data_IF_271321527504
#
_entry.id   IF_271321527504
#
_cell.length_a   1.000
_cell.length_b   1.000
_cell.length_c   1.000
_cell.angle_alpha   90.00
_cell.angle_beta   90.00
_cell.angle_gamma   90.00
#
_symmetry.space_group_name_H-M   'P 1'
#
loop_
_entity.id
_entity.type
_entity.pdbx_description
1 polymer ?
#
# COMPACT_ATOMS: atom_id res chain seq x y z
N UNK A 1 -35.66 10.12 5.07
CA UNK A 1 -33.90 9.48 5.10
C UNK A 1 -33.71 8.79 5.58
N UNK A 2 -32.66 7.82 4.62
CA UNK A 2 -31.49 7.16 4.83
C UNK A 2 -30.05 7.62 5.42
N UNK A 3 -29.78 7.68 6.48
CA UNK A 3 -28.54 8.21 6.87
C UNK A 3 -27.75 6.61 6.31
N UNK A 4 -26.73 7.10 4.97
CA UNK A 4 -25.67 6.25 4.59
C UNK A 4 -24.92 6.43 5.22
N UNK A 5 -24.41 5.52 5.89
CA UNK A 5 -23.25 5.09 6.95
C UNK A 5 -21.84 5.54 5.56
N UNK A 6 -21.50 6.40 6.67
CA UNK A 6 -19.59 6.21 5.68
C UNK A 6 -19.04 5.39 6.65
N UNK A 7 -18.45 4.00 5.60
CA UNK A 7 -17.65 3.05 6.02
C UNK A 7 -16.51 3.41 5.18
N UNK A 8 -15.75 3.58 6.18
CA UNK A 8 -14.39 3.96 5.86
C UNK A 8 -13.84 3.63 4.56
N UNK A 9 -12.60 4.97 4.62
CA UNK A 9 -12.36 5.20 3.08
C UNK A 9 -11.58 4.41 1.88
N UNK A 10 -11.73 3.34 2.82
CA UNK A 10 -10.93 2.03 2.03
C UNK A 10 -12.05 1.14 1.76
N UNK A 11 -13.02 0.69 2.68
CA UNK A 11 -13.59 -0.67 2.86
C UNK A 11 -15.46 -0.13 2.35
N UNK A 12 -15.26 0.68 1.46
CA UNK A 12 -16.86 0.39 0.32
C UNK A 12 -16.70 0.10 -0.94
N UNK A 13 -16.48 -1.30 -0.90
CA UNK A 13 -16.84 -1.65 -1.91
C UNK A 13 -17.38 -2.98 -1.24
N UNK A 14 -19.06 -3.49 -2.43
CA UNK A 14 -19.38 -4.87 -2.00
C UNK A 14 -20.56 -4.84 -1.01
N UNK A 15 -22.05 -4.79 -1.00
CA UNK A 15 -22.68 -5.72 -0.25
C UNK A 15 -22.19 -7.39 -0.15
N UNK A 16 -21.91 -7.55 1.03
CA UNK A 16 -21.68 -8.90 1.59
C UNK A 16 -22.52 -9.77 1.10
N UNK A 17 -22.28 -10.79 0.36
CA UNK A 17 -23.11 -12.18 0.32
C UNK A 17 -22.69 -13.27 1.80
N UNK A 18 -23.53 -13.10 2.48
CA UNK A 18 -22.66 -14.21 3.65
C UNK A 18 -22.53 -15.65 2.76
N UNK A 19 -20.87 -15.50 2.78
CA UNK A 19 -20.37 -16.74 2.80
C UNK A 19 -19.71 -17.32 4.13
N UNK A 20 -20.17 -18.47 4.37
CA UNK A 20 -19.58 -19.27 5.68
C UNK A 20 -18.25 -19.37 5.07
N UNK A 21 -17.39 -19.57 5.98
CA UNK A 21 -16.13 -19.50 5.90
C UNK A 21 -15.80 -21.18 5.58
N UNK A 22 -15.23 -21.15 4.69
CA UNK A 22 -14.40 -22.69 4.80
C UNK A 22 -12.95 -22.37 5.63
N UNK A 23 -12.76 -23.79 6.90
CA UNK A 23 -12.25 -23.73 7.73
C UNK A 23 -11.04 -24.23 6.78
N UNK A 24 -10.16 -23.12 6.49
CA UNK A 24 -8.96 -24.19 5.81
C UNK A 24 -7.68 -24.24 7.13
N UNK A 25 -7.63 -25.54 7.48
CA UNK A 25 -6.13 -25.43 8.32
C UNK A 25 -4.91 -24.92 7.39
N UNK A 26 -3.98 -24.15 7.96
CA UNK A 26 -2.71 -23.51 7.34
C UNK A 26 -1.50 -25.17 7.38
N UNK A 27 -1.70 -24.94 5.40
CA UNK A 27 -0.70 -25.95 5.46
C UNK A 27 0.94 -25.81 5.99
N UNK A 28 1.28 -26.82 7.44
CA UNK A 28 2.64 -26.79 7.81
C UNK A 28 3.17 -27.29 6.88
N UNK A 29 4.32 -26.46 6.62
CA UNK A 29 5.54 -27.26 5.21
C UNK A 29 6.37 -28.06 6.62
N UNK A 30 6.15 -29.68 6.15
CA UNK A 30 6.57 -30.38 6.25
C UNK A 30 8.01 -30.34 5.42
N UNK A 31 9.01 -30.76 5.96
CA UNK A 31 10.41 -30.29 5.59
C UNK A 31 10.57 -30.32 4.25
N UNK A 32 11.25 -29.53 3.57
CA UNK A 32 11.15 -30.75 2.16
C UNK A 32 13.22 -30.37 2.06
N UNK A 33 13.74 -31.19 2.64
CA UNK A 33 15.06 -31.77 2.26
C UNK A 33 15.24 -31.35 0.62
N UNK A 34 15.75 -30.69 0.65
CA UNK A 34 16.45 -29.90 -0.54
C UNK A 34 16.30 -30.99 -2.12
N UNK A 35 14.80 -31.15 -2.63
CA UNK A 35 14.82 -31.72 -3.73
C UNK A 35 14.80 -30.24 -4.52
N UNK A 36 15.74 -29.88 -5.44
CA UNK A 36 15.50 -28.94 -6.66
C UNK A 36 14.43 -29.74 -7.27
N UNK A 37 12.93 -28.78 -7.26
CA UNK A 37 12.01 -29.14 -8.06
C UNK A 37 12.08 -28.52 -9.29
N UNK A 38 12.11 -29.16 -10.20
CA UNK A 38 11.93 -29.07 -11.77
C UNK A 38 10.93 -28.52 -12.22
N UNK A 39 10.49 -27.32 -11.02
CA UNK A 39 9.23 -26.45 -11.25
C UNK A 39 9.35 -25.35 -12.16
N UNK A 40 8.89 -25.28 -13.52
CA UNK A 40 9.58 -24.29 -14.39
C UNK A 40 8.54 -23.16 -13.54
N UNK A 41 9.71 -21.98 -13.37
CA UNK A 41 9.32 -20.74 -12.57
C UNK A 41 8.46 -20.20 -13.46
N UNK A 42 7.69 -19.77 -13.04
CA UNK A 42 5.99 -18.84 -13.72
C UNK A 42 6.59 -17.28 -13.47
N UNK A 43 6.50 -16.70 -14.30
CA UNK A 43 6.73 -15.34 -14.70
C UNK A 43 5.42 -14.75 -14.95
N UNK A 44 4.89 -13.63 -14.59
CA UNK A 44 3.91 -12.66 -14.84
C UNK A 44 4.18 -12.02 -15.81
N UNK A 45 3.11 -12.05 -17.11
CA UNK A 45 3.35 -11.16 -17.85
C UNK A 45 3.79 -9.85 -17.73
N UNK A 46 5.01 -9.46 -18.93
CA UNK A 46 5.61 -7.90 -18.97
C UNK A 46 4.14 -7.29 -19.14
N UNK A 47 4.36 -6.11 -17.98
CA UNK A 47 3.49 -5.04 -18.06
C UNK A 47 4.38 -3.57 -18.33
N UNK A 48 5.64 -3.28 -18.49
CA UNK A 48 6.69 -2.95 -18.40
C UNK A 48 6.24 -1.72 -16.58
N UNK A 49 6.42 -2.31 -15.82
CA UNK A 49 7.00 -2.26 -14.60
C UNK A 49 8.38 -2.42 -13.99
N UNK A 50 8.71 -0.98 -13.76
CA UNK A 50 10.27 -1.81 -13.53
C UNK A 50 10.21 -2.54 -11.85
N UNK A 51 9.21 -2.31 -11.31
CA UNK A 51 8.87 -2.93 -9.89
C UNK A 51 9.13 -3.94 -9.81
N UNK A 52 8.29 -5.29 -10.88
CA UNK A 52 8.41 -6.31 -11.06
C UNK A 52 9.35 -6.79 -11.74
N UNK A 53 9.97 -6.04 -12.67
CA UNK A 53 11.29 -6.53 -13.43
C UNK A 53 12.05 -6.57 -12.10
N UNK A 54 12.38 -5.78 -11.09
CA UNK A 54 13.28 -5.74 -10.14
C UNK A 54 13.66 -7.07 -9.00
N UNK A 55 12.36 -7.57 -9.47
CA UNK A 55 12.08 -9.01 -8.47
C UNK A 55 12.63 -10.19 -8.86
N UNK A 56 12.94 -10.36 -9.89
CA UNK A 56 13.64 -11.77 -10.18
C UNK A 56 14.86 -12.69 -9.63
N UNK A 57 15.99 -11.46 -8.89
CA UNK A 57 16.55 -12.31 -7.70
C UNK A 57 16.43 -12.54 -6.96
N UNK A 58 15.03 -11.62 -6.27
CA UNK A 58 14.51 -12.19 -4.89
C UNK A 58 13.65 -13.24 -5.02
N UNK A 59 13.14 -13.62 -5.80
CA UNK A 59 12.27 -14.32 -6.39
C UNK A 59 12.98 -15.71 -6.14
N UNK A 60 13.82 -15.96 -7.36
CA UNK A 60 14.87 -16.94 -7.96
C UNK A 60 15.41 -17.56 -6.28
N UNK A 61 16.25 -16.28 -5.73
CA UNK A 61 17.09 -16.67 -4.59
C UNK A 61 16.50 -17.46 -2.98
N UNK A 62 15.11 -16.92 -3.21
CA UNK A 62 14.56 -16.96 -1.90
C UNK A 62 14.21 -18.32 -0.94
N UNK A 63 14.28 -17.90 0.09
CA UNK A 63 15.05 -19.26 0.95
C UNK A 63 13.91 -19.33 2.64
N UNK A 64 13.16 -18.41 2.27
CA UNK A 64 12.16 -18.13 3.81
C UNK A 64 11.04 -17.84 3.33
N UNK A 65 10.27 -17.95 2.01
CA UNK A 65 9.03 -17.27 1.52
C UNK A 65 8.76 -18.39 0.25
N UNK A 66 7.84 -18.84 -0.62
CA UNK A 66 7.73 -20.01 -1.62
C UNK A 66 6.32 -19.27 -1.78
N UNK A 67 6.04 -19.15 -3.26
CA UNK A 67 4.88 -19.27 -3.79
C UNK A 67 4.23 -20.50 -4.32
N UNK A 68 3.09 -20.64 -4.47
CA UNK A 68 2.58 -22.26 -5.05
C UNK A 68 1.25 -21.27 -5.97
N UNK A 69 2.11 -21.49 -6.98
CA UNK A 69 1.56 -21.27 -8.31
C UNK A 69 0.35 -22.23 -8.89
N UNK A 70 -0.22 -23.44 -8.34
CA UNK A 70 -1.00 -24.21 -8.39
C UNK A 70 -2.27 -23.40 -7.80
N UNK A 71 -1.77 -22.81 -6.45
CA UNK A 71 -3.13 -22.41 -5.89
C UNK A 71 -3.30 -21.11 -6.02
N UNK A 72 -2.49 -20.24 -7.01
CA UNK A 72 -3.10 -19.02 -7.66
C UNK A 72 -4.01 -19.27 -8.48
N UNK A 73 -4.01 -20.36 -9.37
CA UNK A 73 -4.45 -20.98 -10.56
C UNK A 73 -6.05 -21.62 -9.45
N UNK A 74 -6.00 -22.08 -8.69
CA UNK A 74 -7.21 -22.50 -8.02
C UNK A 74 -7.64 -21.56 -7.52
N UNK A 75 -7.14 -20.07 -6.95
CA UNK A 75 -7.89 -19.19 -6.65
C UNK A 75 -8.25 -18.78 -7.63
N UNK A 76 -7.65 -18.10 -8.69
CA UNK A 76 -7.94 -17.43 -9.84
C UNK A 76 -9.09 -18.46 -10.32
N UNK A 77 -9.28 -19.55 -10.13
CA UNK A 77 -10.52 -20.38 -10.40
C UNK A 77 -11.57 -19.77 -10.24
N UNK A 78 -12.02 -19.41 -9.30
CA UNK A 78 -13.26 -18.78 -8.81
C UNK A 78 -13.21 -16.86 -8.43
N UNK A 79 -12.11 -16.44 -8.47
CA UNK A 79 -11.91 -15.01 -8.01
C UNK A 79 -12.35 -14.47 -9.29
N UNK A 80 -12.08 -15.08 -10.15
CA UNK A 80 -12.37 -14.65 -12.04
C UNK A 80 -13.77 -14.32 -12.20
N UNK A 81 -14.85 -15.14 -11.40
CA UNK A 81 -16.28 -14.79 -11.16
C UNK A 81 -16.55 -13.94 -10.31
N UNK A 82 -15.59 -13.17 -9.62
CA UNK A 82 -15.75 -12.43 -8.55
C UNK A 82 -16.53 -10.63 -9.46
N UNK A 83 -17.17 -9.99 -8.48
CA UNK A 83 -16.94 -8.36 -8.79
C UNK A 83 -15.74 -8.06 -8.84
N UNK A 84 -14.77 -7.73 -9.27
CA UNK A 84 -13.36 -6.59 -9.16
C UNK A 84 -13.64 -5.49 -10.10
N UNK A 85 -14.24 -4.41 -9.31
CA UNK A 85 -14.46 -3.41 -9.82
C UNK A 85 -13.18 -2.49 -9.39
N UNK A 86 -13.34 -1.29 -10.69
CA UNK A 86 -12.03 -0.52 -10.22
C UNK A 86 -12.46 0.42 -8.90
N UNK A 87 -11.82 0.30 -7.81
CA UNK A 87 -12.49 0.90 -6.49
C UNK A 87 -12.49 2.62 -6.83
N UNK A 88 -13.72 3.05 -6.23
CA UNK A 88 -14.25 4.39 -6.54
C UNK A 88 -14.08 4.88 -5.24
N UNK A 89 -12.81 5.52 -4.55
CA UNK A 89 -12.42 6.22 -3.31
C UNK A 89 -13.38 7.57 -2.67
N UNK A 90 -13.84 7.93 -1.87
CA UNK A 90 -14.36 8.80 -1.45
C UNK A 90 -13.57 10.16 -1.18
N UNK A 91 -13.61 11.12 -1.50
CA UNK A 91 -12.37 12.03 -0.64
C UNK A 91 -12.81 12.19 0.64
N UNK A 92 -11.66 11.99 1.77
CA UNK A 92 -11.60 12.37 2.96
C UNK A 92 -12.71 13.60 3.80
N UNK A 93 -13.40 13.33 4.35
CA UNK A 93 -14.09 14.73 5.11
C UNK A 93 -14.21 15.65 4.63
N UNK A 94 -15.13 15.31 3.34
CA UNK A 94 -15.72 16.74 2.36
C UNK A 94 -14.91 17.71 1.87
N UNK A 95 -13.62 16.87 1.25
CA UNK A 95 -13.02 17.52 0.29
C UNK A 95 -13.80 17.18 -1.12
N UNK A 96 -13.57 18.43 -1.91
CA UNK A 96 -14.67 18.21 -2.69
C UNK A 96 -13.37 17.74 -4.21
N UNK A 97 -14.43 17.02 -4.99
CA UNK A 97 -13.68 16.89 -6.49
C UNK A 97 -13.92 17.83 -7.28
N UNK A 98 -14.24 19.38 -7.13
CA UNK A 98 -14.09 20.02 -7.63
C UNK A 98 -12.99 20.94 -7.45
N UNK A 99 -12.09 21.32 -6.12
CA UNK A 99 -11.31 21.50 -6.19
C UNK A 99 -10.02 20.24 -6.07
N UNK A 100 -9.41 19.98 -7.40
CA UNK A 100 -8.89 18.71 -7.10
C UNK A 100 -7.44 19.05 -6.52
N UNK A 101 -6.82 20.14 -6.52
CA UNK A 101 -5.57 21.01 -6.08
C UNK A 101 -5.38 20.64 -4.59
N UNK A 102 -6.61 20.56 -4.29
CA UNK A 102 -6.53 20.73 -2.80
C UNK A 102 -6.63 19.37 -2.32
N UNK A 103 -7.21 18.11 -3.45
CA UNK A 103 -6.99 17.07 -3.19
C UNK A 103 -5.73 16.19 -3.28
N UNK A 104 -5.64 16.44 -4.31
CA UNK A 104 -4.04 16.30 -4.97
C UNK A 104 -2.74 16.62 -3.59
N UNK A 105 -2.94 17.84 -3.14
CA UNK A 105 -2.12 17.89 -1.78
C UNK A 105 -2.70 17.50 -0.73
N UNK A 106 -3.87 16.80 -0.14
CA UNK A 106 -4.17 16.30 1.06
C UNK A 106 -3.41 15.01 0.46
N UNK A 107 -3.57 14.17 -0.19
CA UNK A 107 -3.66 12.49 -0.49
C UNK A 107 -2.45 12.53 -0.42
N UNK A 108 -1.44 13.20 -1.17
CA UNK A 108 0.04 13.43 -1.44
C UNK A 108 0.74 13.43 0.12
N UNK A 109 0.36 14.70 0.47
CA UNK A 109 1.16 15.26 1.79
C UNK A 109 0.46 13.56 2.94
N UNK A 110 -0.43 13.28 3.27
CA UNK A 110 -1.15 12.26 4.07
C UNK A 110 -0.03 10.56 3.21
N UNK A 111 -0.37 10.66 2.04
CA UNK A 111 0.63 9.58 1.44
C UNK A 111 1.95 9.23 2.13
N UNK A 112 2.69 10.70 2.17
CA UNK A 112 3.79 10.79 2.66
C UNK A 112 4.39 10.35 4.50
N UNK A 113 3.34 10.24 4.73
CA UNK A 113 3.59 9.53 6.46
C UNK A 113 2.65 8.67 6.67
N UNK A 114 1.72 8.19 5.48
CA UNK A 114 1.12 7.03 6.13
C UNK A 114 1.54 5.61 6.13
N UNK A 115 2.41 5.40 7.42
CA UNK A 115 2.80 4.03 7.92
C UNK A 115 2.56 4.62 9.84
N UNK A 116 3.10 3.20 10.44
CA UNK A 116 2.66 2.58 11.70
C UNK A 116 2.07 3.28 12.40
N UNK A 117 0.49 2.67 12.16
CA UNK A 117 0.00 3.44 13.15
C UNK A 117 -0.23 2.76 14.53
N UNK A 118 0.41 1.54 14.86
CA UNK A 118 0.28 0.92 16.61
C UNK A 118 2.22 0.71 16.93
N UNK A 119 1.48 0.94 17.95
CA UNK A 119 2.50 0.85 19.28
C UNK A 119 2.82 -0.20 18.54
N UNK A 120 4.67 -0.03 18.65
CA UNK A 120 4.83 -1.09 18.90
C UNK A 120 5.09 -2.21 19.50
N UNK A 121 5.53 -1.78 21.03
CA UNK A 121 5.53 -2.07 22.31
C UNK A 121 3.83 -2.77 22.88
N UNK A 122 3.03 -2.21 22.60
CA UNK A 122 1.66 -2.25 23.09
C UNK A 122 0.77 -2.33 22.38
N UNK A 123 1.06 -2.60 21.56
CA UNK A 123 0.61 -3.39 20.48
C UNK A 123 -1.33 -2.38 20.36
N UNK A 124 -0.84 -1.13 20.74
CA UNK A 124 -1.92 -0.28 20.74
C UNK A 124 -2.46 0.59 19.38
N UNK A 125 -3.42 0.88 18.76
CA UNK A 125 -3.69 1.48 17.61
C UNK A 125 -3.95 2.83 17.55
N UNK A 126 -3.13 3.99 17.29
CA UNK A 126 -3.56 5.36 16.98
C UNK A 126 -5.25 5.16 16.91
N UNK A 127 -5.88 5.88 17.30
CA UNK A 127 -7.66 6.62 17.65
C UNK A 127 -7.27 8.22 18.00
N UNK A 128 -8.50 8.49 16.74
CA UNK A 128 -9.20 9.91 17.03
C UNK A 128 -10.43 9.85 17.14
N UNK A 129 -11.32 10.88 17.89
CA UNK A 129 -12.54 11.08 17.58
C UNK A 129 -12.30 12.36 17.12
N UNK A 130 -13.55 12.67 16.37
CA UNK A 130 -13.43 13.78 14.96
C UNK A 130 -14.95 13.58 14.14
N UNK A 131 -15.26 14.47 14.18
CA UNK A 131 -16.66 14.91 13.33
C UNK A 131 -17.57 14.01 13.76
N UNK A 132 -17.82 13.85 15.12
CA UNK A 132 -19.27 13.00 15.83
C UNK A 132 -18.33 11.53 15.13
N UNK A 133 -17.30 11.21 14.86
CA UNK A 133 -16.95 9.85 14.59
C UNK A 133 -15.70 9.52 15.18
N UNK A 134 -15.54 7.87 15.27
CA UNK A 134 -14.53 7.34 16.24
C UNK A 134 -13.60 6.41 14.83
N UNK A 135 -12.19 7.31 14.59
CA UNK A 135 -11.56 7.03 13.45
C UNK A 135 -10.00 6.05 13.98
N UNK A 136 -9.49 4.81 13.12
CA UNK A 136 -8.23 4.60 13.68
C UNK A 136 -7.66 4.40 12.25
N UNK A 137 -6.23 4.27 12.83
CA UNK A 137 -5.14 3.91 11.34
C UNK A 137 -5.00 5.12 10.64
N UNK A 138 -4.74 4.85 9.48
CA UNK A 138 -4.64 5.55 8.09
C UNK A 138 -6.11 6.80 8.49
N UNK A 139 -7.51 6.31 8.42
CA UNK A 139 -8.29 7.30 8.75
C UNK A 139 -8.15 8.27 9.70
N UNK A 140 -7.44 7.68 11.02
CA UNK A 140 -7.49 8.93 12.02
C UNK A 140 -5.96 9.76 11.75
N UNK A 141 -5.27 9.56 11.29
CA UNK A 141 -4.32 10.01 10.72
C UNK A 141 -5.09 11.47 9.49
N UNK A 142 -5.91 10.90 8.61
CA UNK A 142 -6.36 11.94 7.47
C UNK A 142 -7.68 12.64 9.05
N UNK A 143 -8.28 12.07 10.09
CA UNK A 143 -8.71 13.23 10.60
C UNK A 143 -8.14 13.84 11.45
N UNK A 144 -7.11 14.00 11.81
CA UNK A 144 -5.74 14.63 12.17
C UNK A 144 -5.81 15.68 11.51
N UNK A 145 -4.61 15.54 10.32
CA UNK A 145 -4.68 16.46 9.14
C UNK A 145 -6.05 17.62 8.52
N UNK A 146 -7.11 17.16 8.72
CA UNK A 146 -8.20 17.58 8.32
C UNK A 146 -9.07 18.44 9.47
N UNK A 147 -8.87 18.37 10.77
CA UNK A 147 -8.90 18.79 11.96
C UNK A 147 -7.98 19.97 12.11
N UNK A 148 -6.50 19.39 11.86
CA UNK A 148 -5.56 20.77 11.85
C UNK A 148 -5.69 22.04 10.58
N UNK A 149 -6.08 21.75 9.37
CA UNK A 149 -6.64 22.44 8.04
C UNK A 149 -7.90 22.89 8.65
N UNK A 150 -9.15 22.62 9.50
CA UNK A 150 -10.35 23.52 10.21
C UNK A 150 -9.55 24.22 11.26
N UNK A 151 -8.58 24.00 11.78
CA UNK A 151 -7.77 25.23 12.94
C UNK A 151 -7.51 26.02 12.42
N UNK A 152 -6.62 26.26 10.61
CA UNK A 152 -6.47 27.18 9.95
C UNK A 152 -4.94 26.47 10.04
N UNK A 153 -4.01 25.30 10.26
CA UNK A 153 -2.75 25.09 10.34
C UNK A 153 -2.60 24.77 8.81
N UNK A 154 -1.63 25.23 8.01
CA UNK A 154 -1.32 25.13 6.94
C UNK A 154 -0.59 24.05 6.66
N UNK A 155 -0.90 22.73 7.09
CA UNK A 155 -0.49 21.42 7.14
C UNK A 155 -0.11 20.69 5.47
N UNK A 156 -1.10 21.42 4.22
CA UNK A 156 -0.33 20.95 2.91
C UNK A 156 0.31 22.14 2.41
N UNK A 157 1.38 22.59 3.53
CA UNK A 157 2.07 23.82 2.34
C UNK A 157 3.44 23.52 3.10
N UNK A 158 4.06 22.68 2.03
CA UNK A 158 5.66 22.40 2.29
C UNK A 158 6.43 23.44 2.60
N UNK A 159 6.09 25.00 2.85
CA UNK A 159 7.00 25.81 2.98
C UNK A 159 6.64 25.67 4.89
N UNK A 160 5.92 25.27 5.34
CA UNK A 160 4.79 25.00 7.02
C UNK A 160 5.81 23.91 7.33
N UNK A 161 5.41 22.37 6.43
CA UNK A 161 6.02 21.45 7.08
C UNK A 161 7.63 21.49 6.94
N UNK A 162 8.53 22.52 6.22
CA UNK A 162 9.81 22.30 5.86
C UNK A 162 10.37 22.88 7.47
N UNK A 163 9.43 23.48 8.38
CA UNK A 163 10.23 24.26 9.35
C UNK A 163 9.18 23.63 10.94
N UNK A 164 7.77 22.90 10.38
CA UNK A 164 7.06 22.20 11.68
C UNK A 164 7.68 21.62 12.77
N UNK A 165 7.75 21.88 14.01
CA UNK A 165 8.51 21.61 14.80
C UNK A 165 7.40 20.64 15.81
N UNK A 166 8.41 19.65 16.72
CA UNK A 166 7.92 17.78 17.32
C UNK A 166 6.84 18.71 18.21
N UNK A 167 6.60 19.89 18.97
CA UNK A 167 5.27 19.88 19.48
C UNK A 167 4.37 20.59 18.57
N UNK A 168 4.64 21.13 17.42
CA UNK A 168 3.46 21.26 17.24
C UNK A 168 2.69 20.37 15.81
N UNK A 169 3.70 19.21 15.17
CA UNK A 169 3.30 17.83 15.20
C UNK A 169 2.57 17.15 16.07
N UNK A 170 2.82 16.89 17.02
CA UNK A 170 2.38 16.39 18.34
C UNK A 170 1.00 16.72 18.71
N UNK A 171 0.87 17.99 18.32
CA UNK A 171 -0.74 18.56 18.51
C UNK A 171 -1.59 18.08 17.50
N UNK A 172 -0.76 18.11 15.89
CA UNK A 172 -1.71 17.72 15.17
C UNK A 172 -2.16 16.33 15.39
N UNK A 173 -1.34 15.12 15.88
CA UNK A 173 -1.60 14.51 15.97
C UNK A 173 -2.18 13.88 17.47
N UNK A 174 -2.46 14.86 17.97
CA UNK A 174 -3.13 14.34 18.87
C UNK A 174 -4.41 13.60 19.42
N UNK A 175 -3.79 12.30 19.92
CA UNK A 175 -4.71 11.53 19.66
C UNK A 175 -4.72 10.22 21.12
N UNK A 176 -5.57 9.33 21.21
CA UNK A 176 -5.68 7.91 22.71
C UNK A 176 -4.02 7.61 22.87
N UNK A 177 -2.76 7.64 22.21
CA UNK A 177 -1.52 7.87 22.42
C UNK A 177 -0.65 8.80 21.65
N UNK A 178 0.41 8.74 22.03
CA UNK A 178 1.09 9.54 20.81
C UNK A 178 1.32 8.89 19.44
N UNK A 179 1.22 9.39 18.14
CA UNK A 179 1.15 9.15 16.70
C UNK A 179 2.65 8.13 16.72
N UNK A 180 2.61 6.60 16.35
CA UNK A 180 3.93 5.73 16.30
C UNK A 180 4.55 6.47 15.61
N UNK A 181 5.82 6.61 15.92
CA UNK A 181 7.47 7.00 14.62
C UNK A 181 6.89 8.58 14.49
N UNK A 182 6.65 9.51 15.41
CA UNK A 182 6.16 10.66 15.75
C UNK A 182 7.91 11.84 15.06
N UNK A 183 8.95 10.98 15.23
CA UNK A 183 10.38 11.56 15.06
C UNK A 183 10.66 11.33 13.88
N UNK A 184 10.68 10.16 12.90
CA UNK A 184 10.49 9.95 11.71
C UNK A 184 9.09 10.72 10.77
N UNK A 185 8.12 10.69 10.94
CA UNK A 185 7.73 11.46 10.45
C UNK A 185 7.51 12.63 10.04
N UNK A 186 7.92 13.46 11.63
CA UNK A 186 8.51 14.73 11.65
C UNK A 186 9.78 14.96 10.08
N UNK A 187 10.78 14.04 10.57
CA UNK A 187 11.77 14.32 9.83
C UNK A 187 11.37 13.73 8.03
N UNK A 188 10.65 13.20 8.07
CA UNK A 188 10.09 13.07 6.13
C UNK A 188 9.23 14.53 6.30
N UNK A 189 8.37 14.83 6.91
CA UNK A 189 7.63 16.21 6.53
C UNK A 189 8.58 17.36 6.09
N UNK A 190 9.67 17.51 7.02
CA UNK A 190 10.61 18.47 6.56
C UNK A 190 11.58 18.05 5.60
N UNK A 191 11.91 16.69 4.84
CA UNK A 191 12.21 16.61 3.51
C UNK A 191 11.56 16.79 2.53
N UNK A 192 10.09 16.42 2.78
CA UNK A 192 9.06 16.51 1.85
C UNK A 192 8.82 18.04 1.51
N UNK A 193 8.67 18.72 3.00
CA UNK A 193 8.15 20.08 3.03
C UNK A 193 9.15 21.27 2.19
N UNK A 194 10.91 20.58 2.19
CA UNK A 194 12.03 21.42 1.83
C UNK A 194 11.92 21.26 0.23
N UNK A 195 11.72 20.20 -0.58
CA UNK A 195 11.34 19.75 -1.51
C UNK A 195 10.50 20.46 -2.62
N UNK A 196 9.40 20.71 -1.42
CA UNK A 196 8.06 20.83 -1.92
C UNK A 196 8.27 22.68 -1.83
N UNK A 197 8.86 23.35 -1.15
CA UNK A 197 9.34 24.50 -0.79
C UNK A 197 10.13 25.27 -2.09
N UNK A 198 11.14 24.12 -2.35
CA UNK A 198 12.19 24.91 -2.92
C UNK A 198 12.03 24.60 -4.86
N UNK A 199 11.09 23.77 -5.02
CA UNK A 199 10.49 23.29 -6.82
C UNK A 199 9.61 24.00 -7.08
N UNK A 200 8.25 23.59 -6.18
CA UNK A 200 6.70 23.40 -6.50
C UNK A 200 5.78 24.73 -5.59
N UNK A 201 6.54 25.58 -5.13
CA UNK A 201 6.01 26.65 -4.49
C UNK A 201 4.87 26.24 -3.21
N UNK A 202 5.52 25.74 -2.51
CA UNK A 202 4.73 24.08 -1.64
C UNK A 202 3.94 23.87 -1.94
N UNK A 203 3.67 23.33 -3.17
CA UNK A 203 2.51 22.49 -3.42
C UNK A 203 2.78 20.65 -4.01
N UNK A 204 2.00 19.79 -3.58
CA UNK A 204 1.93 18.58 -4.43
C UNK A 204 1.27 18.83 -5.46
N UNK A 205 0.46 19.24 -5.66
CA UNK A 205 -0.50 19.78 -7.27
C UNK A 205 0.60 20.64 -8.37
N UNK A 206 1.85 21.26 -7.63
CA UNK A 206 2.32 21.67 -8.66
C UNK A 206 3.84 20.87 -9.24
N UNK A 207 3.91 20.18 -8.32
CA UNK A 207 5.08 18.89 -9.00
C UNK A 207 3.97 17.46 -9.78
N UNK A 208 2.65 17.71 -9.48
CA UNK A 208 1.72 16.03 -9.99
C UNK A 208 1.61 16.83 -11.46
N UNK A 209 1.22 17.92 -11.83
CA UNK A 209 1.05 19.06 -12.74
C UNK A 209 2.14 19.24 -14.07
N UNK A 210 3.18 19.23 -13.36
CA UNK A 210 4.69 19.29 -13.84
C UNK A 210 4.97 17.97 -14.57
N UNK A 211 4.74 16.47 -14.03
CA UNK A 211 4.73 15.26 -14.53
C UNK A 211 3.83 14.82 -15.78
N UNK A 212 4.53 13.96 -16.71
CA UNK A 212 3.65 13.17 -17.49
C UNK A 212 2.57 12.56 -16.97
N UNK A 213 1.57 12.23 -17.32
CA UNK A 213 0.42 11.85 -16.95
C UNK A 213 0.73 10.05 -17.01
N UNK A 214 1.68 9.42 -16.58
CA UNK A 214 2.34 8.33 -16.68
C UNK A 214 2.93 8.00 -15.52
N UNK A 215 2.69 6.54 -15.17
CA UNK A 215 3.47 6.27 -13.83
C UNK A 215 5.17 6.39 -14.25
N UNK A 216 5.43 6.18 -15.74
CA UNK A 216 6.56 5.99 -16.00
C UNK A 216 7.03 6.46 -17.54
N UNK A 217 7.99 7.55 -17.50
CA UNK A 217 8.21 7.97 -18.89
C UNK A 217 9.45 8.66 -18.72
N UNK A 218 10.33 7.58 -19.08
CA UNK A 218 11.56 8.07 -19.23
C UNK A 218 12.23 8.64 -18.55
N UNK A 219 11.48 9.08 -16.98
CA UNK A 219 12.36 9.18 -15.54
C UNK A 219 11.82 10.52 -15.95
N UNK A 220 10.12 11.17 -16.75
CA UNK A 220 9.23 12.30 -16.62
C UNK A 220 8.22 12.03 -16.02
N UNK A 221 7.63 10.51 -15.74
CA UNK A 221 6.57 9.90 -15.08
C UNK A 221 6.25 10.28 -13.82
N UNK A 222 4.75 9.64 -12.80
CA UNK A 222 4.37 10.26 -11.52
C UNK A 222 5.69 9.80 -10.51
N UNK A 223 5.59 8.00 -10.89
CA UNK A 223 6.76 7.73 -10.08
C UNK A 223 8.21 7.80 -10.22
N UNK A 224 8.79 7.85 -11.64
CA UNK A 224 9.86 7.80 -11.91
C UNK A 224 10.42 9.64 -10.73
N UNK A 225 9.93 10.53 -11.11
CA UNK A 225 9.78 11.39 -10.39
C UNK A 225 9.94 11.69 -8.93
N UNK A 226 8.80 11.01 -8.62
CA UNK A 226 8.50 11.11 -6.90
C UNK A 226 9.84 10.23 -6.85
N UNK A 227 10.24 9.17 -6.77
CA UNK A 227 11.45 8.42 -6.05
C UNK A 227 12.47 9.25 -6.56
N UNK A 228 12.86 9.88 -7.52
CA UNK A 228 14.14 10.48 -7.77
C UNK A 228 14.28 12.29 -7.12
N UNK A 229 13.08 12.69 -6.84
CA UNK A 229 13.14 14.02 -6.17
C UNK A 229 12.92 13.72 -4.96
N UNK A 230 11.85 13.26 -4.03
CA UNK A 230 11.52 13.01 -2.99
C UNK A 230 11.97 11.51 -2.54
N UNK A 231 13.15 11.28 -1.71
CA UNK A 231 14.18 10.31 -1.06
C UNK A 231 13.03 9.59 -0.25
N UNK A 232 11.63 10.17 0.38
CA UNK A 232 10.77 9.59 1.09
C UNK A 232 10.18 8.25 0.22
N UNK A 233 10.05 8.89 -1.37
CA UNK A 233 9.37 7.61 -1.95
C UNK A 233 10.04 6.77 -2.59
N UNK A 234 11.46 6.68 -2.37
CA UNK A 234 12.18 5.54 -3.04
C UNK A 234 12.72 4.49 -2.09
N UNK A 235 11.21 3.75 -2.01
CA UNK A 235 11.14 2.43 -1.25
C UNK A 235 11.87 1.59 -2.05
N UNK A 236 13.09 0.93 -2.04
CA UNK A 236 14.14 0.13 -2.73
C UNK A 236 15.07 -0.10 -1.40
N UNK A 237 15.59 -1.96 -1.49
CA UNK A 237 15.90 -2.81 -0.71
C UNK A 237 17.35 -3.14 -1.43
N UNK A 238 18.51 -3.71 -0.70
CA UNK A 238 19.63 -4.08 -1.79
C UNK A 238 19.40 -5.87 -1.24
N UNK A 239 19.49 -6.75 -1.68
CA UNK A 239 19.61 -8.42 -1.61
C UNK A 239 20.71 -8.97 -2.43
N UNK A 240 21.53 -8.93 -1.77
CA UNK A 240 23.01 -9.94 -2.26
C UNK A 240 23.81 -8.92 -3.14
N UNK A 241 23.44 -8.05 -3.31
CA UNK A 241 24.07 -6.53 -4.80
C UNK A 241 22.90 -6.13 -5.14
N UNK A 242 21.92 -7.05 -5.24
CA UNK A 242 20.77 -6.48 -6.54
C UNK A 242 19.59 -5.66 -5.70
N UNK A 243 19.37 -4.70 -5.99
CA UNK A 243 18.41 -3.48 -5.89
C UNK A 243 16.44 -4.41 -6.42
N UNK A 244 16.20 -4.12 -5.40
CA UNK A 244 14.53 -4.74 -5.16
C UNK A 244 13.95 -3.25 -4.91
N UNK A 245 12.66 -3.06 -5.94
CA UNK A 245 12.31 -2.03 -5.75
C UNK A 245 10.92 -2.35 -5.66
N UNK A 246 10.05 -1.48 -4.30
CA UNK A 246 8.72 -1.77 -3.76
C UNK A 246 7.95 -0.59 -4.47
N UNK A 247 8.22 0.80 -4.41
CA UNK A 247 7.78 1.90 -3.96
C UNK A 247 5.81 1.88 -3.66
N UNK A 248 6.14 1.10 -2.20
CA UNK A 248 4.61 0.92 -1.95
C UNK A 248 3.94 2.37 -1.70
N UNK A 249 4.07 3.28 -1.30
CA UNK A 249 3.50 4.87 -0.61
C UNK A 249 3.60 5.90 -2.12
N UNK A 250 4.78 5.98 -3.04
CA UNK A 250 4.33 6.47 -4.51
C UNK A 250 3.45 5.87 -5.64
N UNK A 251 3.21 4.27 -5.46
CA UNK A 251 2.53 4.21 -5.95
C UNK A 251 0.80 4.44 -5.55
N UNK A 252 0.67 3.77 -3.89
CA UNK A 252 -0.70 3.75 -3.02
C UNK A 252 -1.07 5.66 -3.56
N UNK A 253 -0.46 6.93 -3.36
CA UNK A 253 -0.73 8.05 -3.55
C UNK A 253 -1.07 8.43 -4.77
N UNK A 254 -0.73 7.84 -5.92
CA UNK A 254 -1.16 8.01 -7.31
C UNK A 254 -2.38 7.05 -7.93
N UNK A 255 -2.38 6.00 -7.12
CA UNK A 255 -3.28 4.89 -7.18
C UNK A 255 -4.75 5.57 -6.08
N UNK A 256 -4.60 6.21 -5.07
CA UNK A 256 -5.28 6.96 -4.56
C UNK A 256 -6.17 8.07 -5.04
N UNK A 257 -5.32 9.37 -6.38
CA UNK A 257 -5.75 10.52 -7.13
C UNK A 257 -6.50 9.41 -7.87
N UNK A 258 -6.03 8.56 -8.79
CA UNK A 258 -6.59 7.73 -9.69
C UNK A 258 -8.20 7.37 -9.39
N UNK A 259 -8.28 6.29 -8.22
CA UNK A 259 -9.71 5.93 -8.23
C UNK A 259 -10.36 6.92 -7.30
N UNK A 260 -9.90 8.23 -6.90
CA UNK A 260 -10.98 9.15 -6.40
C UNK A 260 -11.32 10.09 -7.22
N UNK A 261 -10.54 10.46 -8.46
CA UNK A 261 -10.74 11.77 -9.57
C UNK A 261 -11.22 11.54 -10.85
N UNK A 262 -10.14 10.13 -11.04
CA UNK A 262 -10.36 10.04 -12.45
C UNK A 262 -11.99 9.80 -13.32
N UNK A 263 -12.62 9.37 -12.64
CA UNK A 263 -14.25 9.24 -12.80
C UNK A 263 -14.87 10.70 -13.53
N UNK A 264 -14.34 11.99 -12.93
CA UNK A 264 -14.78 13.42 -12.79
C UNK A 264 -13.61 13.47 -13.83
N UNK A 265 -12.81 13.30 -14.53
CA UNK A 265 -11.87 13.89 -15.34
C UNK A 265 -10.86 14.83 -15.04
N UNK A 266 -10.66 14.51 -13.25
CA UNK A 266 -9.95 15.53 -12.71
C UNK A 266 -8.61 14.81 -12.57
N UNK A 267 -8.22 14.03 -12.81
CA UNK A 267 -6.83 12.67 -12.93
C UNK A 267 -6.65 12.23 -14.22
N UNK A 268 -5.89 12.52 -14.82
CA UNK A 268 -5.29 11.23 -16.12
C UNK A 268 -3.95 10.87 -15.91
N UNK A 269 -4.42 9.16 -15.61
CA UNK A 269 -3.03 8.42 -15.79
C UNK A 269 -3.37 7.51 -16.48
N UNK A 270 -2.40 7.32 -17.75
CA UNK A 270 -2.74 6.75 -19.24
C UNK A 270 -1.70 5.50 -19.09
N UNK A 271 -0.95 4.72 -18.44
CA UNK A 271 -0.75 3.61 -18.01
C UNK A 271 -0.94 2.82 -16.40
N UNK A 272 -2.03 3.22 -15.89
CA UNK A 272 -2.23 2.41 -14.89
C UNK A 272 -2.16 0.77 -14.73
N UNK A 273 -2.15 0.40 -15.71
CA UNK A 273 -1.83 -1.66 -15.74
C UNK A 273 -1.01 -1.83 -15.55
N UNK A 274 0.24 -0.46 -15.28
CA UNK A 274 1.54 -0.86 -14.61
C UNK A 274 1.93 -0.94 -13.50
N UNK A 275 0.77 -0.45 -12.88
CA UNK A 275 0.92 -0.45 -11.53
C UNK A 275 0.85 -2.34 -10.56
N UNK A 276 1.97 -2.03 -9.47
CA UNK A 276 1.56 -3.34 -8.72
C UNK A 276 0.65 -3.37 -7.64
N UNK A 277 0.74 -4.50 -6.68
CA UNK A 277 0.08 -4.44 -5.54
C UNK A 277 1.06 -3.13 -4.42
N UNK A 278 0.47 -2.89 -3.60
CA UNK A 278 1.16 -2.24 -2.39
C UNK A 278 1.64 -3.25 -1.15
N UNK A 279 2.93 -3.58 -1.25
CA UNK A 279 3.94 -4.28 -0.70
C UNK A 279 3.72 -4.07 0.88
N UNK A 280 2.52 -4.25 1.50
CA UNK A 280 2.31 -3.85 2.86
C UNK A 280 2.18 -5.01 3.89
N UNK A 281 2.25 -5.51 4.99
CA UNK A 281 1.68 -6.35 5.75
C UNK A 281 0.32 -6.92 5.87
N UNK A 282 -0.74 -6.84 4.94
CA UNK A 282 -1.69 -7.17 5.04
C UNK A 282 -2.11 -8.25 3.90
N UNK A 283 -1.41 -7.65 2.94
CA UNK A 283 -1.63 -8.47 1.73
C UNK A 283 -1.13 -10.01 1.68
N UNK A 284 0.59 -9.97 2.40
CA UNK A 284 1.18 -10.95 2.99
C UNK A 284 0.22 -12.07 3.60
N UNK A 285 -1.11 -11.99 4.37
CA UNK A 285 -1.26 -12.00 5.16
C UNK A 285 -2.51 -13.18 4.52
N UNK A 286 -3.08 -12.43 3.72
CA UNK A 286 -4.45 -13.17 2.92
C UNK A 286 -3.35 -14.31 1.76
N UNK A 287 -2.57 -14.06 1.72
CA UNK A 287 -2.13 -15.13 0.31
C UNK A 287 -1.19 -16.11 1.11
N UNK A 288 -0.61 -16.29 2.69
CA UNK A 288 -0.60 -17.10 3.18
C UNK A 288 -1.85 -17.71 3.67
N UNK A 289 -2.79 -17.49 3.96
CA UNK A 289 -4.26 -17.50 4.23
C UNK A 289 -4.65 -18.54 3.72
N UNK A 290 -4.25 -18.33 2.04
CA UNK A 290 -5.03 -18.82 1.08
C UNK A 290 -4.02 -19.95 0.44
N UNK A 291 -3.13 -19.77 0.84
CA UNK A 291 -2.05 -21.05 1.01
C UNK A 291 -1.24 -20.71 -0.75
N UNK A 292 -1.48 -19.43 -1.13
CA UNK A 292 -0.48 -18.96 -2.10
C UNK A 292 0.86 -18.74 -1.55
N UNK A 293 1.36 -18.46 -0.31
CA UNK A 293 2.39 -18.31 0.09
C UNK A 293 2.35 -19.59 0.94
N UNK A 294 3.84 -20.01 1.09
CA UNK A 294 4.35 -20.40 2.41
C UNK A 294 5.65 -20.18 2.91
N UNK A 295 5.94 -19.97 4.26
CA UNK A 295 6.68 -19.75 4.79
C UNK A 295 8.01 -20.38 5.42
N UNK A 296 9.69 -20.42 5.73
CA UNK A 296 10.36 -21.34 6.44
C UNK A 296 9.77 -21.55 8.23
N UNK A 297 9.84 -22.43 8.81
CA UNK A 297 9.33 -22.49 10.31
C UNK A 297 9.85 -21.92 11.05
N UNK A 298 11.66 -20.93 10.83
CA UNK A 298 11.50 -19.82 11.75
C UNK A 298 11.40 -18.48 11.15
N UNK A 299 10.76 -18.31 9.94
CA UNK A 299 10.12 -17.05 9.94
C UNK A 299 8.75 -17.18 9.94
N UNK A 300 8.32 -18.43 9.88
CA UNK A 300 6.70 -18.76 10.43
C UNK A 300 6.43 -18.20 12.32
N UNK A 301 7.40 -18.99 12.78
CA UNK A 301 7.98 -18.71 14.33
C UNK A 301 7.49 -16.89 14.88
N UNK A 302 8.68 -16.59 13.94
CA UNK A 302 8.76 -15.03 14.40
C UNK A 302 7.78 -14.25 14.03
N UNK A 303 6.99 -14.66 12.75
CA UNK A 303 5.62 -13.59 12.63
C UNK A 303 4.56 -14.04 13.93
N UNK A 304 4.24 -15.08 14.07
CA UNK A 304 3.02 -15.86 14.87
C UNK A 304 3.59 -15.33 16.18
N UNK A 305 4.81 -14.86 16.56
CA UNK A 305 5.08 -14.72 18.26
C UNK A 305 5.21 -12.91 17.96
N UNK A 306 5.12 -12.05 17.04
CA UNK A 306 5.33 -10.98 17.08
C UNK A 306 6.65 -10.68 17.20
N UNK A 307 8.14 -11.37 16.60
CA UNK A 307 9.14 -10.98 16.41
C UNK A 307 9.39 -9.84 15.55
N UNK A 308 10.20 -8.89 16.15
CA UNK A 308 10.59 -7.63 14.98
C UNK A 308 11.53 -8.16 14.41
N UNK A 309 10.75 -8.16 12.90
CA UNK A 309 11.74 -8.34 11.69
C UNK A 309 12.61 -7.63 11.52
N UNK A 310 13.76 -6.83 10.39
CA UNK A 310 14.06 -5.97 10.63
C UNK A 310 13.93 -5.66 9.20
N UNK A 311 13.55 -3.87 8.90
CA UNK A 311 13.45 -3.57 7.52
C UNK A 311 15.14 -3.96 7.00
N UNK A 312 14.67 -4.34 5.55
CA UNK A 312 16.04 -4.97 4.62
C UNK A 312 16.89 -6.06 5.37
N UNK A 313 16.20 -6.86 5.74
CA UNK A 313 16.42 -8.13 6.22
C UNK A 313 15.49 -8.67 5.05
N UNK A 314 16.52 -10.37 4.98
CA UNK A 314 16.06 -11.20 3.82
C UNK A 314 14.81 -11.32 3.82
N UNK A 315 14.57 -11.73 4.92
CA UNK A 315 12.95 -12.02 5.56
C UNK A 315 11.69 -11.14 5.15
N UNK A 316 12.11 -9.62 5.21
CA UNK A 316 11.45 -9.08 4.73
C UNK A 316 11.19 -8.52 3.54
N UNK A 317 12.29 -8.52 2.56
CA UNK A 317 12.29 -9.03 1.05
C UNK A 317 11.41 -9.74 0.69
N UNK A 318 11.80 -10.66 1.27
CA UNK A 318 10.91 -11.48 0.69
C UNK A 318 9.94 -11.95 0.24
N UNK A 319 9.16 -11.60 2.05
CA UNK A 319 8.08 -11.51 1.90
C UNK A 319 6.81 -10.50 1.13
N UNK A 320 7.72 -9.26 0.54
CA UNK A 320 7.24 -8.35 0.23
C UNK A 320 7.72 -8.57 -1.73
N UNK A 321 8.82 -8.90 -1.47
CA UNK A 321 9.03 -9.55 -2.81
C UNK A 321 7.77 -10.37 -3.34
N UNK A 322 7.17 -11.86 -2.48
CA UNK A 322 6.49 -12.74 -2.76
C UNK A 322 4.91 -12.14 -2.79
N UNK A 323 4.48 -10.92 -2.19
CA UNK A 323 3.61 -10.50 -2.30
C UNK A 323 2.81 -9.84 -3.47
N UNK A 324 3.78 -9.11 -4.28
CA UNK A 324 4.20 -8.42 -5.73
C UNK A 324 3.91 -9.47 -6.55
N UNK A 325 4.87 -10.33 -6.49
CA UNK A 325 5.60 -11.58 -7.36
C UNK A 325 3.55 -12.33 -7.65
N UNK A 326 2.94 -12.70 -6.27
CA UNK A 326 2.35 -13.65 -6.52
C UNK A 326 0.78 -12.80 -6.95
N UNK A 327 0.69 -10.89 -6.47
CA UNK A 327 -0.61 -10.80 -6.93
C UNK A 327 -0.63 -10.51 -8.44
N UNK A 328 0.50 -10.48 -8.84
CA UNK A 328 0.67 -9.98 -10.34
C UNK A 328 0.36 -11.28 -11.13
N UNK A 329 0.59 -12.70 -10.94
CA UNK A 329 0.40 -13.35 -11.16
C UNK A 329 -1.41 -14.07 -11.19
N UNK A 330 -1.49 -13.59 -9.74
CA UNK A 330 -3.32 -13.94 -9.90
C UNK A 330 -3.85 -13.19 -10.54
N UNK A 331 -3.91 -11.79 -10.73
CA UNK A 331 -4.14 -10.87 -11.50
C UNK A 331 -3.89 -11.35 -13.09
N UNK A 332 -2.89 -12.04 -13.72
CA UNK A 332 -2.64 -12.99 -15.14
C UNK A 332 -3.70 -14.13 -15.19
N UNK A 333 -3.38 -14.91 -14.02
CA UNK A 333 -4.21 -15.91 -14.49
C UNK A 333 -5.94 -15.86 -14.01
N UNK A 334 -6.61 -14.31 -13.43
CA UNK A 334 -7.65 -14.10 -13.59
C UNK A 334 -8.24 -13.74 -14.72
N UNK A 335 -7.71 -13.12 -15.49
CA UNK A 335 -7.33 -13.03 -16.26
C UNK A 335 -7.08 -13.10 -17.94
N UNK A 336 -7.10 -14.59 -17.97
CA UNK A 336 -6.84 -15.87 -18.80
C UNK A 336 -8.49 -16.52 -18.76
N UNK A 337 -9.00 -15.91 -17.61
CA UNK A 337 -10.55 -16.44 -17.41
C UNK A 337 -11.32 -15.52 -17.82
N UNK A 338 -11.28 -14.41 -17.80
CA UNK A 338 -11.69 -13.06 -17.93
C UNK A 338 -12.10 -13.05 -19.67
N UNK A 339 -13.28 -12.22 -20.08
CA UNK A 339 -13.43 -11.79 -21.53
C UNK A 339 -12.47 -10.09 -21.52
N UNK A 340 -12.05 -9.96 -22.53
CA UNK A 340 -11.32 -8.99 -22.45
C UNK A 340 -11.66 -7.28 -22.25
N UNK A 341 -13.53 -7.16 -21.90
CA UNK A 341 -13.78 -5.80 -21.65
C UNK A 341 -14.04 -6.23 -19.72
N UNK A 342 -13.74 -7.20 -19.11
CA UNK A 342 -13.75 -7.17 -18.35
C UNK A 342 -12.02 -7.76 -17.33
N UNK A 343 -10.86 -7.48 -18.23
CA UNK A 343 -10.02 -7.64 -17.92
C UNK A 343 -9.62 -6.64 -16.32
N UNK A 344 -8.30 -7.14 -15.59
CA UNK A 344 -8.36 -6.37 -14.57
C UNK A 344 -7.20 -5.78 -14.62
N UNK A 345 -6.81 -4.91 -13.38
CA UNK A 345 -5.00 -4.46 -13.00
C UNK A 345 -4.71 -5.26 -11.31
N UNK A 346 -4.09 -5.18 -11.60
CA UNK A 346 -3.20 -5.80 -10.45
C UNK A 346 -3.17 -5.38 -9.21
N UNK A 347 -3.49 -4.00 -8.97
CA UNK A 347 -4.51 -3.36 -7.82
C UNK A 347 -5.80 -3.81 -7.01
N UNK A 348 -6.53 -3.94 -8.13
CA UNK A 348 -7.98 -4.88 -8.15
C UNK A 348 -7.73 -5.87 -7.38
N UNK A 349 -7.17 -6.78 -7.11
CA UNK A 349 -6.61 -8.06 -6.40
C UNK A 349 -6.00 -7.24 -5.10
N UNK A 350 -5.43 -6.83 -4.96
CA UNK A 350 -4.46 -5.62 -3.92
C UNK A 350 -5.97 -5.22 -2.90
N UNK A 351 -6.85 -4.62 -4.12
CA UNK A 351 -7.79 -3.70 -3.10
C UNK A 351 -8.60 -5.47 -2.42
N UNK A 352 -9.19 -5.97 -3.43
CA UNK A 352 -10.00 -7.29 -3.15
C UNK A 352 -9.22 -8.41 -1.53
N UNK A 353 -7.61 -8.14 -1.92
CA UNK A 353 -7.34 -8.96 -0.34
C UNK A 353 -7.10 -8.31 0.40
N UNK A 354 -6.77 -6.63 0.71
CA UNK A 354 -7.03 -5.85 1.66
C UNK A 354 -7.94 -5.59 2.28
N UNK A 355 -9.11 -5.32 1.76
CA UNK A 355 -10.30 -4.81 2.23
C UNK A 355 -10.80 -6.56 2.65
N UNK A 356 -10.46 -7.79 2.59
CA UNK A 356 -11.17 -8.93 3.08
C UNK A 356 -10.34 -9.43 4.25
N UNK A 357 -9.08 -8.96 3.88
CA UNK A 357 -8.54 -9.39 5.44
C UNK A 357 -7.67 -8.51 6.02
N UNK A 358 -7.94 -6.98 6.12
CA UNK A 358 -7.34 -5.98 7.20
C UNK A 358 -8.00 -6.01 8.41
N UNK A 359 -9.10 -6.71 8.80
CA UNK A 359 -9.70 -7.01 9.90
C UNK A 359 -9.70 -8.73 10.59
N UNK A 360 -8.37 -9.07 9.81
CA UNK A 360 -8.27 -10.43 10.44
C UNK A 360 -7.54 -10.51 11.83
N UNK A 361 -7.68 -11.50 12.50
CA UNK A 361 -6.27 -11.77 14.05
C UNK A 361 -5.43 -12.38 13.56
N UNK A 362 -5.14 -12.79 12.26
CA UNK A 362 -3.84 -13.46 12.43
C UNK A 362 -2.90 -12.58 12.17
N UNK A 363 -1.68 -12.88 12.89
CA UNK A 363 -0.87 -12.37 12.89
C UNK A 363 0.24 -11.84 11.22
N UNK A 364 0.67 -10.93 11.29
CA UNK A 364 1.28 -10.17 10.19
C UNK A 364 2.88 -9.98 10.67
N UNK A 365 3.85 -10.09 9.65
CA UNK A 365 5.26 -9.69 9.98
C UNK A 365 5.20 -8.08 10.74
N UNK A 366 6.11 -7.78 11.40
CA UNK A 366 6.05 -6.37 12.48
C UNK A 366 7.63 -5.99 12.33
N UNK A 367 7.43 -5.33 10.92
CA UNK A 367 8.87 -3.83 10.78
C UNK A 367 8.26 -3.08 11.27
N UNK A 368 9.57 -2.28 11.97
CA UNK A 368 9.72 -0.86 11.89
C UNK A 368 10.10 0.00 10.88
N UNK A 369 9.07 0.66 10.49
CA UNK A 369 9.65 1.26 9.09
C UNK A 369 8.88 2.30 8.79
N UNK A 370 9.25 3.22 8.02
CA UNK A 370 8.34 4.50 7.62
C UNK A 370 7.99 4.09 6.12
N UNK A 371 8.65 2.86 5.42
CA UNK A 371 8.48 2.35 4.14
C UNK A 371 6.71 2.07 3.39
N UNK A 372 6.11 1.70 4.99
CA UNK A 372 4.87 0.82 4.39
C UNK A 372 3.96 0.83 6.06
#
# INVERSE_FOLDING_TARGET
MKRRKFLGLLGQAAAVSQFTPFAFLPAVLENPGRARSTDTMHWPKDIGSPVLDSLHYAIESSRDVRTNYEKIVEVASWMAYEELPMPEYALPFGLSQADPDLAIDFVMVADSIDTAFTDFAKHEKFQVDFAGQHWSDSEAEFACIKRALDNGVPFLDGKFLAKITRPELNKVFEGNIEMPMLDEKLAVLHQVGKVLAEKYDGKFHNFVHSCSPKLYDNGNGLIDRLVKEFPRFNDVSMLDGHEIKFYKLPQLGIWFLYATLHKAGKFRLDDPQKMTAFADYIVPVALRLMGITSYSKELEHAINTYQLIPRDSRWEIELRAHCLYSTALMAGEINKLRPANLQIIIPQVDARLWTHYHTTTWPHHLTQTIMY
#
